data_IF_329305164086
#
_entry.id   IF_329305164086
#
_cell.length_a   1.000
_cell.length_b   1.000
_cell.length_c   1.000
_cell.angle_alpha   90.00
_cell.angle_beta   90.00
_cell.angle_gamma   90.00
#
_symmetry.space_group_name_H-M   'P 1'
#
loop_
_entity.id
_entity.type
_entity.pdbx_description
1 polymer ?
#
# COMPACT_ATOMS: atom_id res chain seq x y z
N UNK A 1 -33.14 -3.39 9.85
CA UNK A 1 -32.29 -2.19 9.26
C UNK A 1 -31.09 -2.67 8.72
N UNK A 2 -30.83 -2.15 7.41
CA UNK A 2 -29.98 -3.11 6.40
C UNK A 2 -28.50 -2.85 7.34
N UNK A 3 -27.70 -3.74 6.68
CA UNK A 3 -26.38 -3.80 7.28
C UNK A 3 -25.92 -2.82 6.02
N UNK A 4 -25.58 -1.94 5.49
CA UNK A 4 -25.08 -1.36 4.37
C UNK A 4 -23.70 -2.48 4.58
N UNK A 5 -23.13 -2.98 3.19
CA UNK A 5 -21.87 -3.97 3.29
C UNK A 5 -21.08 -2.61 3.46
N UNK A 6 -19.88 -3.33 4.28
CA UNK A 6 -18.91 -2.80 4.41
C UNK A 6 -18.11 -1.79 3.18
N UNK A 7 -17.98 -0.69 3.15
CA UNK A 7 -17.25 -0.24 2.30
C UNK A 7 -15.64 -0.26 2.33
N UNK A 8 -14.68 -0.49 1.38
CA UNK A 8 -13.62 -0.91 0.91
C UNK A 8 -12.48 0.22 2.12
N UNK A 9 -12.56 1.56 2.18
CA UNK A 9 -12.22 2.17 3.09
C UNK A 9 -12.59 1.44 4.43
N UNK A 10 -13.54 1.09 4.80
CA UNK A 10 -14.36 0.98 6.24
C UNK A 10 -13.40 -0.49 6.49
N UNK A 11 -13.24 -1.56 5.65
CA UNK A 11 -12.34 -2.44 5.56
C UNK A 11 -11.08 -2.35 6.09
N UNK A 12 -10.18 -1.73 5.44
CA UNK A 12 -9.14 -0.71 5.45
C UNK A 12 -8.87 -0.30 6.78
N UNK A 13 -9.46 0.46 7.09
CA UNK A 13 -9.66 0.71 9.23
C UNK A 13 -9.47 -0.13 9.73
N UNK A 14 -10.37 -0.99 9.43
CA UNK A 14 -10.72 -2.38 10.22
C UNK A 14 -9.43 -3.28 10.21
N UNK A 15 -9.25 -3.45 9.20
CA UNK A 15 -7.36 -3.98 9.47
C UNK A 15 -6.25 -3.40 9.78
N UNK A 16 -6.44 -2.19 9.49
CA UNK A 16 -5.17 -1.02 10.48
C UNK A 16 -5.79 -1.25 12.50
N UNK A 17 -6.86 -1.33 12.34
CA UNK A 17 -7.36 -1.02 14.09
C UNK A 17 -6.55 -2.49 14.50
N UNK A 18 -7.26 -3.63 13.89
CA UNK A 18 -6.67 -5.61 14.00
C UNK A 18 -5.41 -5.66 14.17
N UNK A 19 -4.28 -4.95 13.16
CA UNK A 19 -3.06 -4.71 13.23
C UNK A 19 -2.14 -3.85 14.27
N UNK A 20 -2.98 -3.01 14.84
CA UNK A 20 -2.21 -2.24 15.65
C UNK A 20 -1.31 -2.61 16.85
N UNK A 21 -1.48 -3.74 17.18
CA UNK A 21 -0.54 -4.43 18.24
C UNK A 21 0.61 -4.86 17.84
N UNK A 22 0.47 -4.93 16.15
CA UNK A 22 1.82 -5.77 15.69
C UNK A 22 2.16 -4.41 15.52
N UNK A 23 1.76 -3.32 14.77
CA UNK A 23 2.37 -2.26 14.53
C UNK A 23 3.32 -1.56 15.66
N UNK A 24 2.55 -1.57 16.48
CA UNK A 24 3.50 -1.23 17.96
C UNK A 24 4.53 -1.62 18.69
N UNK A 25 4.46 -3.42 18.16
CA UNK A 25 5.89 -4.05 18.65
C UNK A 25 6.91 -4.52 17.37
N UNK A 26 6.67 -3.51 15.88
CA UNK A 26 8.25 -3.09 15.25
C UNK A 26 9.01 -2.56 15.62
N UNK A 27 10.38 -2.52 15.31
CA UNK A 27 10.92 -2.01 15.39
C UNK A 27 10.96 -0.31 14.80
N UNK A 28 11.03 0.91 14.93
CA UNK A 28 10.38 2.22 14.58
C UNK A 28 11.13 2.23 13.46
N UNK A 29 11.69 1.65 12.35
CA UNK A 29 12.44 1.79 11.32
C UNK A 29 11.28 1.05 10.37
N UNK A 30 10.33 -0.27 10.77
CA UNK A 30 9.52 -0.32 10.45
C UNK A 30 8.42 0.31 10.64
N UNK A 31 7.52 0.59 11.41
CA UNK A 31 6.67 1.22 12.09
C UNK A 31 6.22 2.15 10.84
N UNK A 32 7.27 3.17 10.03
CA UNK A 32 7.13 4.25 9.06
C UNK A 32 6.77 3.32 7.97
N UNK A 33 7.57 1.95 7.87
CA UNK A 33 7.59 1.54 6.48
C UNK A 33 6.28 0.67 6.67
N UNK A 34 5.25 0.20 7.83
CA UNK A 34 3.97 -0.50 7.55
C UNK A 34 2.55 0.39 7.34
N UNK A 35 3.34 2.29 7.65
CA UNK A 35 2.18 3.12 7.84
C UNK A 35 1.71 3.51 6.39
N UNK A 36 3.24 3.41 5.88
CA UNK A 36 3.32 3.90 4.22
C UNK A 36 2.90 1.99 3.54
N UNK A 37 2.87 1.40 4.04
CA UNK A 37 2.12 0.63 3.46
C UNK A 37 0.32 0.46 3.39
N UNK A 38 -0.27 0.83 4.67
CA UNK A 38 -1.42 0.57 4.61
C UNK A 38 -1.61 1.94 3.71
N UNK A 39 -1.31 3.55 3.86
CA UNK A 39 -1.32 4.56 3.05
C UNK A 39 -1.48 4.00 1.63
N UNK A 40 -0.56 3.40 1.14
CA UNK A 40 -0.57 2.77 -0.56
C UNK A 40 -2.04 2.20 -0.83
N UNK A 41 -2.39 0.91 0.48
CA UNK A 41 -3.55 0.48 -0.20
C UNK A 41 -4.90 1.20 -0.29
N UNK A 42 -4.85 2.53 0.26
CA UNK A 42 -6.03 3.33 -0.15
C UNK A 42 -6.50 3.57 -1.44
N UNK A 43 -4.89 3.87 -1.73
CA UNK A 43 -4.95 4.09 -3.56
C UNK A 43 -5.45 3.06 -4.19
N UNK A 44 -6.07 2.24 -3.92
CA UNK A 44 -6.58 1.25 -5.08
C UNK A 44 -8.41 1.06 -4.07
N UNK A 45 -8.56 2.22 -3.64
CA UNK A 45 -9.87 1.62 -2.78
C UNK A 45 -11.27 1.60 -3.86
N UNK A 46 -11.44 2.03 -5.36
CA UNK A 46 -11.95 2.64 -6.58
C UNK A 46 -11.73 1.00 -7.04
N UNK A 47 -10.74 0.46 -7.35
CA UNK A 47 -10.72 -0.99 -7.65
C UNK A 47 -10.78 -2.19 -6.55
N UNK A 48 -10.89 -1.90 -5.56
CA UNK A 48 -11.06 -3.01 -4.37
C UNK A 48 -12.57 -2.64 -3.62
N UNK A 49 -13.30 -1.89 -4.12
CA UNK A 49 -14.35 -1.54 -4.25
C UNK A 49 -15.63 -2.08 -5.07
N UNK A 50 -15.24 -1.98 -6.46
CA UNK A 50 -15.42 -2.61 -7.35
C UNK A 50 -15.55 -3.85 -6.88
N UNK A 51 -14.59 -4.46 -6.93
CA UNK A 51 -14.55 -6.22 -6.74
C UNK A 51 -15.19 -6.86 -5.60
N UNK A 52 -15.71 -5.93 -4.55
CA UNK A 52 -16.43 -6.21 -3.13
C UNK A 52 -16.22 -7.82 -3.46
N UNK A 53 -15.17 -8.28 -3.11
CA UNK A 53 -14.51 -9.92 -2.43
C UNK A 53 -14.93 -10.07 -0.67
N UNK A 54 -15.65 -11.15 -1.27
CA UNK A 54 -16.27 -11.26 0.69
C UNK A 54 -15.08 -11.72 1.57
N UNK A 55 -13.78 -11.64 1.24
CA UNK A 55 -12.73 -12.06 2.04
C UNK A 55 -12.14 -10.36 1.64
N UNK A 56 -12.10 -9.43 2.62
CA UNK A 56 -11.11 -7.55 2.28
C UNK A 56 -9.85 -8.06 2.14
N UNK A 57 -9.36 -9.13 3.54
CA UNK A 57 -7.54 -9.51 3.60
C UNK A 57 -7.38 -9.37 2.40
N UNK A 58 -7.73 -10.49 1.27
CA UNK A 58 -7.35 -10.62 -0.45
C UNK A 58 -7.19 -9.55 -0.83
N UNK A 59 -8.50 -8.47 -1.16
CA UNK A 59 -8.09 -7.29 -1.92
C UNK A 59 -7.11 -6.46 -0.99
N UNK A 60 -7.08 -6.72 0.38
CA UNK A 60 -6.06 -5.71 0.77
C UNK A 60 -4.50 -6.09 0.48
N UNK A 61 -3.92 -7.66 0.68
CA UNK A 61 -3.17 -8.49 -0.08
C UNK A 61 -2.94 -7.97 -1.45
N UNK A 62 -3.61 -7.73 -2.50
CA UNK A 62 -3.15 -7.86 -3.69
C UNK A 62 -3.09 -6.63 -3.88
N UNK A 63 -3.75 -5.14 -3.44
CA UNK A 63 -3.62 -3.70 -3.16
C UNK A 63 -1.87 -3.42 -2.52
N UNK A 64 -1.50 -4.31 -1.55
CA UNK A 64 -0.04 -4.00 -1.32
C UNK A 64 1.16 -4.64 -2.44
N UNK A 65 0.63 -5.55 -2.75
CA UNK A 65 1.51 -6.41 -3.84
C UNK A 65 1.35 -5.34 -5.04
N UNK A 66 0.40 -5.03 -5.41
CA UNK A 66 0.49 -4.07 -6.48
C UNK A 66 0.97 -2.84 -6.49
N UNK A 67 0.51 -2.36 -5.24
CA UNK A 67 1.75 -1.09 -4.74
C UNK A 67 3.10 -1.26 -4.23
N UNK A 68 3.67 -2.57 -4.26
CA UNK A 68 4.98 -2.62 -4.43
C UNK A 68 5.55 -2.68 -5.66
N UNK A 69 4.79 -3.61 -6.65
CA UNK A 69 4.91 -3.58 -7.63
C UNK A 69 4.72 -2.61 -8.55
N UNK A 70 4.18 -1.67 -8.65
CA UNK A 70 4.19 0.62 -8.90
C UNK A 70 5.55 0.67 -8.81
N UNK A 71 6.39 0.21 -7.38
CA UNK A 71 7.09 0.96 -6.86
C UNK A 71 8.40 0.67 -7.47
N UNK A 72 8.39 -0.63 -7.77
CA UNK A 72 9.65 -1.31 -8.04
C UNK A 72 9.71 -0.91 -9.57
N UNK A 73 8.89 -0.77 -10.19
CA UNK A 73 8.65 -0.43 -11.84
C UNK A 73 10.00 0.92 -12.01
N UNK A 74 9.16 2.23 -10.98
CA UNK A 74 9.35 3.22 -10.44
C UNK A 74 11.33 3.07 -10.04
N UNK A 75 11.42 2.45 -9.36
CA UNK A 75 12.61 2.46 -8.88
C UNK A 75 13.60 1.81 -10.41
N UNK A 76 13.21 0.68 -11.02
CA UNK A 76 13.73 0.45 -12.06
C UNK A 76 14.29 1.04 -13.17
N UNK A 77 13.26 1.77 -13.19
CA UNK A 77 12.76 3.37 -14.41
C UNK A 77 14.13 4.29 -14.28
N UNK A 78 14.35 4.41 -12.80
CA UNK A 78 15.47 5.48 -11.96
C UNK A 78 16.68 4.93 -12.57
N UNK A 79 16.72 3.39 -12.36
CA UNK A 79 18.28 2.89 -12.50
C UNK A 79 17.91 2.54 -13.94
N UNK A 80 17.44 2.67 -14.47
CA UNK A 80 17.71 2.68 -16.37
C UNK A 80 17.67 3.92 -16.85
N UNK A 81 17.75 5.15 -16.15
CA UNK A 81 17.55 6.40 -16.62
C UNK A 81 19.03 6.76 -15.98
N UNK A 82 20.40 6.18 -15.55
CA UNK A 82 21.44 7.16 -15.24
C UNK A 82 20.93 8.86 -15.51
N UNK A 83 21.07 9.29 -14.69
CA UNK A 83 21.06 10.65 -14.76
C UNK A 83 22.08 11.23 -15.92
N UNK A 84 21.60 11.76 -16.91
CA UNK A 84 23.15 12.42 -17.55
C UNK A 84 23.84 13.35 -16.29
N UNK A 85 25.18 12.36 -15.91
CA UNK A 85 25.95 12.68 -15.40
C UNK A 85 25.81 14.24 -16.17
N UNK A 86 25.85 15.67 -15.50
CA UNK A 86 26.77 16.68 -16.30
C UNK A 86 28.14 16.59 -16.48
N UNK A 87 28.87 16.57 -17.47
CA UNK A 87 30.16 16.21 -17.70
C UNK A 87 30.99 16.98 -16.61
N UNK A 88 31.90 16.25 -15.90
CA UNK A 88 32.74 17.40 -14.91
C UNK A 88 33.79 17.41 -15.92
N UNK A 89 33.47 19.05 -16.50
CA UNK A 89 34.15 19.47 -17.29
C UNK A 89 35.06 21.20 -16.09
N UNK A 90 36.29 19.99 -15.51
CA UNK A 90 37.12 21.32 -15.82
C UNK A 90 38.66 19.99 -15.45
#
# INVERSE_FOLDING_TARGET
>A
MGKTNPTYRDTVRAFETEWSTYHRALRTQHQDQFQQLIHQVRNFADAGGMQNHPDPMTTHLISMLLAHECRLTELELQLENPRSDPAITD
#
